data_IF_011640972946
#
_entry.id   IF_011640972946
#
_cell.length_a   1.000
_cell.length_b   1.000
_cell.length_c   1.000
_cell.angle_alpha   90.00
_cell.angle_beta   90.00
_cell.angle_gamma   90.00
#
_symmetry.space_group_name_H-M   'P 1'
#
loop_
_entity.id
_entity.type
_entity.pdbx_description
1 polymer ?
#
# COMPACT_ATOMS: atom_id res chain seq x y z
N UNK A 1 19.68 -3.36 -5.81
CA UNK A 1 18.47 -3.38 -5.14
C UNK A 1 18.96 -3.26 -3.87
N UNK A 2 19.76 -4.66 -3.13
CA UNK A 2 19.86 -4.88 -1.95
C UNK A 2 20.12 -3.58 -0.99
N UNK A 3 21.18 -3.01 -1.42
CA UNK A 3 21.46 -1.66 -0.89
C UNK A 3 20.30 -0.43 -1.02
N UNK A 4 20.19 -0.06 -1.68
CA UNK A 4 18.48 0.99 -1.43
C UNK A 4 17.44 0.45 -0.04
N UNK A 5 16.93 -0.99 -0.82
CA UNK A 5 16.26 -1.93 0.29
C UNK A 5 16.55 -1.46 1.87
N UNK A 6 18.09 -1.87 2.29
CA UNK A 6 18.49 -1.47 3.46
C UNK A 6 18.46 0.03 3.43
N UNK A 7 18.89 0.77 3.39
CA UNK A 7 18.84 2.42 3.73
C UNK A 7 17.45 2.65 3.91
N UNK A 8 16.48 2.63 3.14
CA UNK A 8 15.32 3.11 2.74
C UNK A 8 14.59 2.65 4.19
N UNK A 9 14.91 1.31 4.97
CA UNK A 9 13.98 0.78 5.29
C UNK A 9 14.68 1.17 6.80
N UNK A 10 16.54 1.71 7.08
CA UNK A 10 17.04 1.92 8.27
C UNK A 10 16.54 3.26 8.28
N UNK A 11 16.58 3.98 7.28
CA UNK A 11 16.30 5.07 7.39
C UNK A 11 14.71 5.53 8.02
N UNK A 12 13.50 5.13 7.75
CA UNK A 12 12.26 4.93 8.26
C UNK A 12 12.44 5.02 9.40
N UNK A 13 12.72 3.71 10.04
CA UNK A 13 13.01 2.93 11.22
C UNK A 13 13.91 4.13 12.31
N UNK A 14 14.95 4.53 12.17
CA UNK A 14 15.70 5.46 12.47
C UNK A 14 15.07 6.55 13.31
N UNK A 15 14.54 7.64 11.95
CA UNK A 15 13.55 8.83 11.67
C UNK A 15 12.53 8.04 12.58
N UNK A 16 11.65 7.52 12.64
CA UNK A 16 10.50 7.06 13.76
C UNK A 16 10.69 6.93 15.25
N UNK A 17 12.51 6.01 15.47
CA UNK A 17 12.59 6.07 17.02
C UNK A 17 13.05 7.67 17.40
N UNK A 18 13.84 7.90 16.69
CA UNK A 18 14.22 9.25 16.93
C UNK A 18 13.30 10.46 17.32
N UNK A 19 12.06 10.13 16.33
CA UNK A 19 11.09 11.43 16.66
C UNK A 19 10.51 10.91 18.18
N UNK A 20 10.44 9.40 18.19
CA UNK A 20 9.43 9.13 19.51
C UNK A 20 10.43 9.16 20.86
N UNK A 21 11.33 9.13 20.54
CA UNK A 21 12.89 9.57 21.72
C UNK A 21 12.43 10.84 21.87
N UNK A 22 12.81 11.66 20.40
CA UNK A 22 12.04 13.64 21.09
C UNK A 22 10.92 13.51 22.27
N UNK A 23 9.89 12.69 21.57
CA UNK A 23 8.58 13.36 22.20
C UNK A 23 8.22 12.46 24.11
N UNK A 24 9.49 11.80 24.20
CA UNK A 24 9.31 10.87 25.47
C UNK A 24 10.43 11.89 26.48
N UNK A 25 11.59 12.21 25.66
CA UNK A 25 12.55 13.27 26.29
C UNK A 25 12.16 15.24 26.78
N UNK A 26 11.07 15.32 25.79
CA UNK A 26 11.18 17.20 25.89
C UNK A 26 9.61 17.22 26.53
N UNK A 27 9.37 18.53 27.02
CA UNK A 27 8.63 18.93 27.58
C UNK A 27 6.81 18.12 27.34
N UNK A 28 6.80 17.55 26.45
CA UNK A 28 5.58 17.30 26.19
C UNK A 28 4.19 16.45 27.57
N UNK A 29 3.51 16.54 26.84
CA UNK A 29 1.81 15.99 27.58
C UNK A 29 2.82 14.54 28.03
N UNK A 30 3.18 13.88 27.26
CA UNK A 30 3.44 12.70 27.34
C UNK A 30 4.84 12.34 28.01
N UNK A 31 5.69 12.92 28.19
CA UNK A 31 6.69 12.92 29.98
C UNK A 31 5.94 13.45 30.29
N UNK A 32 5.01 14.39 30.90
CA UNK A 32 4.48 15.02 31.93
C UNK A 32 3.39 13.74 32.53
N UNK A 33 2.82 12.62 32.03
CA UNK A 33 1.89 11.80 32.30
C UNK A 33 2.97 10.64 32.21
N UNK A 34 4.22 10.50 31.98
CA UNK A 34 5.06 9.67 32.75
C UNK A 34 5.47 9.66 33.93
N UNK A 35 5.98 11.25 34.35
CA UNK A 35 5.94 11.90 35.56
C UNK A 35 5.38 12.00 36.76
N UNK A 36 4.28 11.50 35.88
CA UNK A 36 3.02 11.97 37.31
C UNK A 36 2.78 10.19 37.20
N UNK A 37 2.82 9.32 36.48
CA UNK A 37 3.21 7.67 37.02
C UNK A 37 2.08 7.38 36.31
N UNK A 38 1.48 8.39 35.44
CA UNK A 38 0.18 7.81 34.19
C UNK A 38 1.04 7.15 32.93
N UNK A 39 1.02 5.86 33.21
CA UNK A 39 2.12 5.16 31.77
C UNK A 39 0.53 4.64 30.77
N UNK A 40 -0.49 4.88 30.99
CA UNK A 40 -1.67 4.58 29.79
C UNK A 40 -1.50 5.15 28.80
N UNK A 41 -0.91 6.89 29.07
CA UNK A 41 -1.15 7.12 27.49
C UNK A 41 -0.10 7.14 26.47
N UNK A 42 1.23 7.35 26.96
CA UNK A 42 2.76 6.59 27.03
C UNK A 42 2.92 5.17 26.63
N UNK A 43 2.02 4.60 27.02
CA UNK A 43 2.34 3.03 26.58
C UNK A 43 1.54 3.22 25.17
N UNK A 44 0.27 3.43 25.17
CA UNK A 44 -0.57 3.31 24.06
C UNK A 44 0.04 3.91 22.57
N UNK A 45 0.43 5.06 23.02
CA UNK A 45 1.49 5.88 22.11
C UNK A 45 2.27 4.87 21.58
N UNK A 46 3.35 4.63 22.64
CA UNK A 46 4.20 3.54 22.22
C UNK A 46 4.33 1.96 21.23
N UNK A 47 2.62 1.91 21.54
CA UNK A 47 2.46 0.47 20.60
C UNK A 47 2.05 0.52 19.84
N UNK A 48 1.10 1.86 19.44
CA UNK A 48 0.92 2.36 17.72
C UNK A 48 1.98 2.20 17.17
N UNK A 49 3.29 3.49 17.78
CA UNK A 49 4.41 3.54 16.93
C UNK A 49 4.96 1.79 16.91
N UNK A 50 5.13 0.71 17.42
CA UNK A 50 5.73 -0.20 17.32
C UNK A 50 4.89 -0.89 15.80
N UNK A 51 3.44 -0.86 16.08
CA UNK A 51 2.33 -1.53 15.17
C UNK A 51 2.97 -0.55 13.87
N UNK A 52 3.03 0.58 14.15
CA UNK A 52 3.13 0.97 12.37
C UNK A 52 4.41 0.30 12.34
N UNK A 53 5.33 0.24 13.05
CA UNK A 53 6.73 0.04 12.28
C UNK A 53 6.75 -1.62 12.17
N UNK A 54 6.11 -2.50 12.71
CA UNK A 54 5.53 -3.93 12.24
C UNK A 54 5.05 -3.80 11.38
N UNK A 55 3.96 -3.16 10.78
CA UNK A 55 3.33 -2.95 9.62
C UNK A 55 4.05 -2.53 8.65
N UNK A 56 5.13 -1.64 8.55
CA UNK A 56 6.02 -1.25 7.67
C UNK A 56 6.47 -2.32 7.14
N UNK A 57 7.43 -2.88 8.02
CA UNK A 57 8.16 -4.12 8.09
C UNK A 57 7.04 -5.12 7.18
N UNK A 58 5.85 -5.74 7.36
CA UNK A 58 5.51 -6.43 6.91
C UNK A 58 4.93 -5.94 5.14
N UNK A 59 4.55 -5.34 5.05
CA UNK A 59 4.21 -4.69 3.79
C UNK A 59 5.33 -4.29 2.80
N UNK A 60 6.55 -4.53 3.41
CA UNK A 60 8.08 -3.96 2.83
C UNK A 60 8.75 -5.59 2.42
N UNK A 61 7.94 -6.19 3.09
CA UNK A 61 8.55 -8.00 3.39
C UNK A 61 7.89 -8.68 2.58
N UNK A 62 6.25 -8.38 2.47
CA UNK A 62 5.42 -9.21 1.78
C UNK A 62 5.62 -9.56 0.30
N UNK A 63 5.17 -11.24 -0.12
CA UNK A 63 4.81 -10.89 -1.36
C UNK A 63 4.09 -9.94 -2.05
N UNK A 64 3.85 -9.43 -2.85
CA UNK A 64 2.94 -8.70 -3.71
C UNK A 64 1.76 -9.34 -4.36
N UNK A 65 2.26 -10.40 -4.60
CA UNK A 65 1.72 -11.87 -5.32
C UNK A 65 2.04 -11.76 -6.88
N UNK A 66 3.82 -11.88 -7.17
CA UNK A 66 4.44 -12.06 -8.15
C UNK A 66 4.35 -13.67 -8.58
N UNK A 67 3.87 -13.29 -9.93
CA UNK A 67 3.55 -14.29 -11.26
C UNK A 67 4.75 -15.50 -11.18
N UNK A 68 4.35 -16.81 -10.53
CA UNK A 68 5.36 -17.65 -10.60
C UNK A 68 5.19 -18.35 -11.63
N UNK A 69 6.13 -18.34 -12.47
CA UNK A 69 6.50 -19.26 -13.82
C UNK A 69 6.23 -21.02 -14.17
N UNK A 70 6.62 -21.66 -12.91
CA UNK A 70 6.13 -22.83 -12.85
C UNK A 70 5.13 -23.37 -12.94
N UNK A 71 4.04 -22.57 -12.16
CA UNK A 71 3.22 -23.34 -11.55
C UNK A 71 1.98 -23.37 -13.29
N UNK A 72 2.76 -22.53 -14.41
CA UNK A 72 1.56 -22.61 -15.21
C UNK A 72 2.84 -23.86 -16.42
N UNK A 73 3.77 -24.06 -16.48
CA UNK A 73 4.16 -25.16 -17.15
C UNK A 73 4.00 -26.26 -16.84
N UNK A 74 3.15 -26.89 -15.40
CA UNK A 74 2.52 -27.85 -15.10
C UNK A 74 0.98 -27.83 -16.20
N UNK A 75 0.04 -26.44 -16.63
CA UNK A 75 -1.12 -26.69 -17.04
C UNK A 75 -0.59 -26.59 -18.80
N UNK A 76 -0.14 -25.87 -19.25
CA UNK A 76 0.60 -26.00 -20.27
C UNK A 76 1.52 -27.16 -21.13
N UNK A 77 2.27 -27.68 -20.32
CA UNK A 77 2.84 -28.81 -20.61
C UNK A 77 2.45 -30.61 -20.60
N UNK A 78 1.02 -30.32 -19.90
CA UNK A 78 0.02 -30.97 -20.33
C UNK A 78 -0.92 -31.63 -21.55
N UNK A 79 -1.23 -30.04 -22.30
CA UNK A 79 -2.01 -30.18 -22.97
C UNK A 79 -1.84 -29.70 -24.38
N UNK A 80 -0.49 -29.48 -24.62
CA UNK A 80 0.05 -29.01 -26.15
C UNK A 80 0.05 -30.33 -26.58
N UNK A 81 0.03 -31.46 -25.89
CA UNK A 81 -0.45 -32.87 -27.20
C UNK A 81 -1.50 -33.64 -27.01
N UNK A 82 -2.47 -32.95 -26.75
CA UNK A 82 -3.89 -33.54 -26.39
C UNK A 82 -4.90 -31.95 -27.05
N UNK A 83 -4.54 -30.97 -27.38
CA UNK A 83 -5.61 -29.96 -26.71
C UNK A 83 -5.55 -29.91 -28.83
N UNK A 84 -6.01 -31.29 -29.56
CA UNK A 84 -6.11 -30.56 -31.31
C UNK A 84 -7.32 -30.89 -31.42
N UNK A 85 -8.84 -31.28 -30.50
CA UNK A 85 -9.96 -32.08 -30.53
C UNK A 85 -10.94 -31.77 -30.06
N UNK A 86 -11.17 -30.72 -28.90
CA UNK A 86 -12.19 -30.06 -28.29
C UNK A 86 -12.75 -29.09 -28.17
N UNK A 87 -13.56 -28.30 -28.65
CA UNK A 87 -13.73 -26.89 -28.29
C UNK A 87 -14.01 -26.71 -26.73
N UNK A 88 -12.88 -26.46 -26.03
CA UNK A 88 -13.51 -25.99 -24.56
C UNK A 88 -13.97 -24.83 -24.40
N UNK A 89 -14.33 -24.53 -23.24
CA UNK A 89 -15.47 -22.83 -23.30
C UNK A 89 -13.88 -22.16 -23.05
N UNK A 90 -13.29 -21.30 -23.64
CA UNK A 90 -13.12 -20.52 -24.01
C UNK A 90 -11.38 -20.22 -22.42
N UNK A 91 -10.23 -20.62 -22.21
CA UNK A 91 -9.47 -20.04 -21.20
C UNK A 91 -9.17 -18.84 -21.81
N UNK A 92 -9.37 -17.52 -20.95
CA UNK A 92 -8.87 -16.95 -21.47
C UNK A 92 -7.56 -16.72 -21.66
N UNK A 93 -7.45 -15.91 -22.93
CA UNK A 93 -5.48 -15.92 -23.82
C UNK A 93 -4.91 -15.38 -22.48
N UNK A 94 -3.87 -15.66 -21.57
CA UNK A 94 -3.17 -14.69 -21.04
C UNK A 94 -2.11 -13.94 -22.20
N UNK A 95 -2.22 -12.18 -21.45
CA UNK A 95 -1.15 -11.58 -22.30
C UNK A 95 0.32 -11.81 -21.80
N UNK A 96 1.32 -12.00 -23.02
CA UNK A 96 1.98 -12.45 -22.65
C UNK A 96 3.16 -11.08 -22.22
N UNK A 97 4.37 -11.85 -21.42
CA UNK A 97 5.48 -10.56 -20.95
C UNK A 97 6.52 -10.73 -21.22
N UNK A 98 7.02 -10.31 -22.13
CA UNK A 98 8.44 -9.98 -22.57
C UNK A 98 9.42 -10.80 -21.51
N UNK A 99 9.52 -10.86 -21.13
CA UNK A 99 10.43 -10.73 -20.34
C UNK A 99 9.93 -12.23 -19.18
N UNK A 100 8.90 -12.74 -18.68
CA UNK A 100 7.91 -13.52 -17.42
C UNK A 100 7.27 -14.30 -18.48
N UNK A 101 7.03 -14.29 -19.78
CA UNK A 101 6.12 -15.63 -20.37
C UNK A 101 4.63 -15.16 -20.20
N UNK A 102 4.40 -15.16 -19.22
CA UNK A 102 3.10 -15.16 -18.55
C UNK A 102 2.65 -13.68 -18.10
N UNK A 103 1.61 -13.39 -18.34
CA UNK A 103 0.83 -11.98 -18.20
C UNK A 103 -0.73 -12.29 -17.86
N UNK A 104 -1.25 -12.48 -16.32
CA UNK A 104 -2.60 -11.92 -16.17
C UNK A 104 -3.57 -10.82 -16.11
N UNK A 105 -4.47 -11.39 -16.09
CA UNK A 105 -5.09 -10.10 -16.58
C UNK A 105 -5.03 -9.17 -15.01
N UNK A 106 -5.26 -7.99 -16.09
CA UNK A 106 -4.76 -6.77 -14.55
C UNK A 106 -3.24 -6.76 -13.60
N UNK A 107 -2.04 -7.90 -14.29
CA UNK A 107 -0.59 -8.40 -13.78
C UNK A 107 -0.10 -7.56 -14.69
N UNK A 108 1.04 -6.72 -14.07
CA UNK A 108 2.18 -6.18 -14.94
C UNK A 108 3.47 -6.35 -14.41
N UNK A 109 4.92 -6.52 -15.06
CA UNK A 109 5.84 -6.40 -15.15
C UNK A 109 6.30 -5.31 -14.23
N UNK A 110 7.12 -5.44 -13.03
CA UNK A 110 7.58 -4.64 -13.03
C UNK A 110 9.43 -4.18 -13.08
N UNK A 111 9.67 -3.04 -13.82
CA UNK A 111 11.01 -3.04 -13.93
C UNK A 111 11.94 -3.11 -13.20
N UNK A 112 11.97 -2.50 -11.81
CA UNK A 112 12.41 -2.81 -10.92
C UNK A 112 12.29 -4.09 -10.09
N UNK A 113 11.30 -4.43 -9.47
CA UNK A 113 11.63 -6.16 -8.82
C UNK A 113 11.72 -7.04 -10.08
N UNK A 114 11.88 -6.71 -11.21
CA UNK A 114 12.24 -7.62 -12.57
C UNK A 114 11.07 -8.90 -12.46
N UNK A 115 9.73 -8.62 -12.30
CA UNK A 115 9.08 -9.56 -12.11
C UNK A 115 7.20 -9.35 -12.35
N UNK A 116 6.50 -10.12 -12.68
CA UNK A 116 5.26 -9.83 -12.78
C UNK A 116 4.39 -10.01 -12.10
N UNK A 117 3.63 -8.50 -11.36
CA UNK A 117 3.22 -8.60 -10.07
C UNK A 117 1.29 -8.55 -10.49
N UNK A 118 0.85 -10.17 -9.31
CA UNK A 118 -0.64 -9.90 -9.58
C UNK A 118 -1.61 -8.85 -9.14
N UNK A 119 -2.40 -8.06 -9.71
CA UNK A 119 -3.05 -6.69 -9.64
C UNK A 119 -2.25 -5.35 -9.16
N UNK A 120 -1.44 -5.11 -10.24
CA UNK A 120 0.03 -4.22 -9.90
C UNK A 120 -0.58 -3.16 -9.49
N UNK A 121 -0.54 -2.47 -8.61
CA UNK A 121 -1.28 -1.18 -8.24
C UNK A 121 0.54 -0.38 -8.99
N UNK A 122 1.50 -0.37 -8.18
CA UNK A 122 2.68 0.42 -8.17
C UNK A 122 3.85 0.02 -7.18
N UNK A 123 5.04 0.34 -7.95
CA UNK A 123 6.18 -0.17 -7.16
C UNK A 123 6.31 1.22 -6.29
N UNK A 124 6.30 1.19 -4.91
CA UNK A 124 6.69 1.79 -4.05
C UNK A 124 8.19 2.45 -3.13
N UNK A 125 9.06 2.82 -3.65
CA UNK A 125 10.36 3.54 -3.26
C UNK A 125 10.07 3.55 -1.85
N UNK A 126 9.10 3.49 -0.88
CA UNK A 126 9.16 4.11 0.53
C UNK A 126 9.08 2.72 1.04
N UNK A 127 8.58 1.64 0.57
CA UNK A 127 8.95 0.35 1.51
C UNK A 127 9.69 -0.65 0.11
N UNK A 128 10.18 -0.02 -0.92
CA UNK A 128 10.86 -0.76 -1.57
C UNK A 128 10.54 -2.06 -2.37
N UNK A 129 9.29 -2.40 -2.07
CA UNK A 129 8.60 -3.70 -2.47
C UNK A 129 7.12 -2.74 -3.71
N UNK A 130 6.89 -3.71 -4.55
CA UNK A 130 5.57 -3.56 -5.20
C UNK A 130 4.40 -3.55 -4.39
N UNK A 131 3.25 -2.76 -4.74
CA UNK A 131 1.54 -2.89 -4.01
C UNK A 131 0.90 -3.42 -4.58
N UNK A 132 0.63 -5.04 -4.74
CA UNK A 132 -0.29 -6.21 -5.93
C UNK A 132 -1.04 -6.58 -4.52
N UNK A 133 -1.63 -7.74 -5.40
CA UNK A 133 -2.72 -8.28 -5.04
C UNK A 133 -3.00 -8.86 -3.77
N UNK A 134 -1.86 -9.33 -3.21
CA UNK A 134 -1.60 -9.85 -1.73
C UNK A 134 -1.43 -9.13 -0.63
N UNK A 135 -0.35 -7.75 -1.18
CA UNK A 135 -0.01 -6.84 0.37
C UNK A 135 -0.98 -5.68 0.08
N UNK A 136 -2.10 -5.22 -0.92
CA UNK A 136 -2.92 -4.11 -1.48
C UNK A 136 -3.37 -3.93 -0.14
N UNK A 137 -4.35 -4.55 0.46
CA UNK A 137 -4.81 -4.37 1.70
C UNK A 137 -4.25 -4.00 2.83
N UNK A 138 -3.10 -4.52 3.09
CA UNK A 138 -1.77 -4.41 4.40
C UNK A 138 -1.27 -3.14 3.90
N UNK A 139 -1.13 -2.28 2.51
CA UNK A 139 -0.38 -1.27 2.75
C UNK A 139 -1.71 -0.14 2.63
N UNK A 140 -3.12 -0.67 3.08
CA UNK A 140 -4.08 0.44 3.07
C UNK A 140 -4.04 0.59 4.71
N UNK A 141 -4.22 -0.80 5.21
CA UNK A 141 -3.97 -0.62 6.76
C UNK A 141 -2.79 0.11 7.31
N UNK A 142 -1.66 -0.17 6.78
CA UNK A 142 -0.62 0.24 7.34
C UNK A 142 -0.17 1.70 7.22
N UNK A 143 -0.91 2.73 6.01
CA UNK A 143 -1.32 4.52 5.52
C UNK A 143 -2.16 4.56 7.15
N UNK A 144 -3.65 3.96 7.56
CA UNK A 144 -4.34 4.12 8.51
C UNK A 144 -3.66 3.74 9.84
N UNK A 145 -3.12 3.50 10.26
CA UNK A 145 -1.86 2.82 11.21
C UNK A 145 -1.12 4.35 11.71
N UNK A 146 -0.58 4.67 10.30
CA UNK A 146 0.90 5.19 10.16
C UNK A 146 -0.03 7.00 9.88
N UNK A 147 -1.09 7.03 9.60
CA UNK A 147 -1.94 8.25 9.70
C UNK A 147 -2.24 8.44 11.49
N UNK A 148 -2.79 8.01 12.07
CA UNK A 148 -2.79 7.53 13.08
C UNK A 148 -1.76 8.17 14.45
N UNK A 149 -0.22 7.27 14.38
CA UNK A 149 0.62 7.15 14.70
C UNK A 149 1.20 9.21 14.46
N UNK A 150 1.45 9.50 13.50
CA UNK A 150 2.01 11.36 12.98
C UNK A 150 0.73 11.68 13.38
N UNK A 151 -0.45 11.92 13.33
CA UNK A 151 -1.29 12.53 13.85
C UNK A 151 -1.27 12.64 15.60
N UNK A 152 -1.40 11.79 15.89
CA UNK A 152 -0.71 11.69 17.76
C UNK A 152 0.18 11.95 17.89
N UNK A 153 1.44 11.98 17.26
CA UNK A 153 2.96 12.43 17.49
C UNK A 153 3.00 14.13 17.01
N UNK A 154 2.08 14.74 16.16
CA UNK A 154 1.88 15.71 16.02
C UNK A 154 0.96 16.96 17.03
N UNK A 155 0.27 16.11 17.66
CA UNK A 155 -0.73 16.82 18.57
C UNK A 155 0.18 16.49 19.84
N UNK A 156 0.96 15.67 20.08
CA UNK A 156 2.03 15.58 21.55
C UNK A 156 3.20 16.82 21.03
N UNK A 157 3.71 16.93 19.81
CA UNK A 157 4.58 17.75 19.55
C UNK A 157 4.23 19.01 19.99
N UNK A 158 2.99 19.63 19.48
CA UNK A 158 2.33 20.59 19.46
C UNK A 158 1.65 21.13 21.21
N UNK A 159 2.03 20.21 22.10
CA UNK A 159 1.75 20.09 23.78
C UNK A 159 2.78 20.44 24.13
N UNK A 160 3.80 20.06 24.05
CA UNK A 160 5.23 20.22 24.60
C UNK A 160 5.53 22.11 24.59
N UNK A 161 5.25 22.94 23.36
CA UNK A 161 5.37 23.87 22.85
C UNK A 161 5.02 25.21 23.80
N UNK A 162 6.30 25.22 24.51
CA UNK A 162 6.25 26.80 25.91
C UNK A 162 6.49 28.21 25.03
N UNK A 163 5.82 29.17 25.96
CA UNK A 163 6.31 30.29 25.01
C UNK A 163 7.16 30.84 25.87
N UNK A 164 8.03 31.94 25.93
CA UNK A 164 9.01 32.58 26.40
C UNK A 164 8.85 33.60 26.05
N UNK A 165 9.74 34.88 26.77
CA UNK A 165 9.80 36.15 26.56
C UNK A 165 10.54 36.65 25.44
N UNK A 166 11.89 36.02 24.66
CA UNK A 166 12.53 36.59 23.58
C UNK A 166 12.05 35.24 22.60
N UNK A 167 12.21 35.46 21.13
CA UNK A 167 12.28 34.41 20.24
C UNK A 167 13.49 33.52 19.66
N UNK A 168 14.94 34.48 20.82
CA UNK A 168 16.15 33.40 20.75
C UNK A 168 15.94 32.31 22.02
N UNK A 169 15.56 32.67 22.82
CA UNK A 169 15.23 31.34 23.93
C UNK A 169 13.96 30.61 23.18
N UNK A 170 13.16 31.46 22.30
CA UNK A 170 11.80 30.74 22.39
C UNK A 170 12.10 29.05 21.29
N UNK A 171 13.20 29.60 20.14
CA UNK A 171 13.56 28.63 19.20
C UNK A 171 14.76 27.69 20.00
N UNK A 172 15.34 28.30 20.86
CA UNK A 172 16.48 27.38 21.87
C UNK A 172 15.52 26.20 22.56
N UNK A 173 14.28 26.68 23.21
CA UNK A 173 13.82 25.89 23.96
C UNK A 173 12.66 24.53 23.18
N UNK A 174 12.53 25.26 22.19
CA UNK A 174 11.16 24.84 21.30
C UNK A 174 11.48 23.97 19.98
N UNK A 175 13.43 24.27 19.63
CA UNK A 175 13.97 23.77 18.38
C UNK A 175 13.51 22.86 17.83
N UNK A 176 13.65 21.45 19.04
CA UNK A 176 13.82 19.74 18.63
C UNK A 176 12.37 19.62 18.35
N UNK A 177 11.19 20.08 18.59
CA UNK A 177 10.02 20.19 18.99
C UNK A 177 9.16 20.91 17.33
N UNK A 178 10.11 21.90 17.03
CA UNK A 178 9.52 22.86 16.03
C UNK A 178 10.12 21.37 14.48
N UNK A 179 11.11 21.12 15.12
CA UNK A 179 11.82 19.87 13.88
C UNK A 179 10.93 18.91 13.84
N UNK A 180 10.63 18.29 14.59
CA UNK A 180 9.61 17.52 14.73
C UNK A 180 8.26 17.71 13.97
N UNK A 181 7.06 18.46 14.56
CA UNK A 181 6.30 19.36 14.30
C UNK A 181 6.44 19.61 12.58
N UNK A 182 7.42 20.06 12.05
CA UNK A 182 8.07 20.37 10.65
C UNK A 182 7.90 19.16 9.45
N UNK A 183 8.57 17.94 10.08
CA UNK A 183 8.88 16.37 9.76
C UNK A 183 7.49 15.82 9.62
N UNK A 184 6.78 15.43 10.96
CA UNK A 184 5.83 15.10 11.30
C UNK A 184 4.53 15.55 10.29
N UNK A 185 4.20 17.07 10.43
CA UNK A 185 3.66 17.28 9.37
C UNK A 185 3.03 17.61 8.14
N UNK A 186 4.71 17.68 7.38
CA UNK A 186 5.31 17.24 5.94
C UNK A 186 4.36 15.41 5.73
N UNK A 187 4.87 14.70 6.75
CA UNK A 187 4.47 13.64 6.75
C UNK A 187 3.48 13.35 6.39
N UNK A 188 2.69 13.56 7.71
CA UNK A 188 1.01 13.98 7.67
C UNK A 188 0.12 14.02 6.68
N UNK A 189 0.61 15.46 6.13
CA UNK A 189 0.06 15.78 4.23
C UNK A 189 -0.07 15.13 3.35
N UNK A 190 1.48 14.44 3.34
CA UNK A 190 1.48 13.27 2.30
C UNK A 190 0.54 11.90 2.57
N UNK A 191 0.48 11.45 3.91
CA UNK A 191 0.22 10.32 3.96
C UNK A 191 -1.68 10.44 3.70
N UNK A 192 -1.94 11.98 4.32
CA UNK A 192 -3.37 12.15 4.20
C UNK A 192 -3.92 11.67 2.82
N UNK A 193 -2.73 12.60 1.87
CA UNK A 193 -3.33 12.89 0.15
C UNK A 193 -3.35 11.33 0.20
N UNK A 194 -2.11 10.63 -0.10
CA UNK A 194 -2.07 8.88 -0.05
C UNK A 194 -3.34 8.31 0.01
N UNK A 195 -3.70 8.06 1.31
CA UNK A 195 -4.45 7.46 1.50
C UNK A 195 -6.09 8.06 1.19
N UNK A 196 -6.28 8.96 0.76
CA UNK A 196 -7.71 9.37 0.23
C UNK A 196 -7.60 9.22 -1.46
N UNK A 197 -6.53 9.04 -1.82
CA UNK A 197 -6.19 8.41 -3.12
C UNK A 197 -6.35 7.32 -3.47
N UNK A 198 -5.71 6.40 -2.43
CA UNK A 198 -5.93 4.84 -2.40
C UNK A 198 -7.31 4.80 -2.27
N UNK A 199 -8.41 4.91 -1.09
CA UNK A 199 -9.29 4.79 -0.85
C UNK A 199 -10.33 5.04 -1.73
N UNK A 200 -10.51 5.99 -2.60
CA UNK A 200 -10.94 6.44 -3.59
C UNK A 200 -10.61 5.58 -5.10
N UNK A 201 -9.62 5.39 -4.96
CA UNK A 201 -9.24 3.80 -6.20
C UNK A 201 -9.86 2.55 -5.82
N UNK A 202 -10.09 2.25 -4.68
CA UNK A 202 -10.42 1.21 -3.33
C UNK A 202 -11.89 0.82 -4.27
N UNK A 203 -12.33 1.80 -3.64
CA UNK A 203 -13.79 2.52 -3.77
C UNK A 203 -14.66 2.12 -4.90
N UNK A 204 -13.78 2.38 -6.48
CA UNK A 204 -13.87 1.76 -8.26
C UNK A 204 -13.69 1.13 -7.65
N UNK A 205 -12.52 -0.11 -7.63
CA UNK A 205 -11.92 -1.39 -7.66
C UNK A 205 -11.01 -1.28 -9.04
N UNK A 206 -10.33 0.41 -9.24
CA UNK A 206 -9.34 0.46 -10.07
C UNK A 206 -7.72 0.51 -8.99
N UNK A 207 -6.96 0.10 -10.21
CA UNK A 207 -5.65 0.35 -9.07
C UNK A 207 -4.92 1.65 -10.10
N UNK A 208 -3.89 1.89 -9.17
CA UNK A 208 -3.10 3.19 -9.22
C UNK A 208 -2.53 3.40 -11.19
N UNK A 209 -2.20 1.65 -11.35
CA UNK A 209 -2.02 1.65 -12.56
C UNK A 209 -2.95 1.74 -13.79
N UNK A 210 -3.92 1.03 -13.30
CA UNK A 210 -4.99 1.36 -14.32
C UNK A 210 -6.09 3.23 -14.35
N UNK A 211 -5.66 3.87 -13.73
CA UNK A 211 -6.25 4.75 -13.45
C UNK A 211 -5.03 5.57 -14.50
N UNK A 212 -4.06 5.47 -13.85
CA UNK A 212 -2.75 6.50 -14.58
C UNK A 212 -2.54 6.25 -16.00
N UNK A 213 -2.83 5.13 -16.45
CA UNK A 213 -1.90 4.46 -17.77
C UNK A 213 -3.04 3.58 -18.15
N UNK A 214 -4.34 4.32 -18.64
CA UNK A 214 -5.53 3.18 -18.93
C UNK A 214 -5.47 3.21 -20.78
N UNK A 215 -4.51 4.21 -21.57
CA UNK A 215 -4.56 4.45 -22.42
C UNK A 215 -3.65 3.18 -22.97
N UNK A 216 -2.48 2.84 -22.55
CA UNK A 216 -1.53 1.70 -21.99
C UNK A 216 -2.15 0.41 -22.82
N UNK A 217 -3.14 -0.41 -21.70
CA UNK A 217 -3.70 -1.44 -21.39
C UNK A 217 -4.75 -2.19 -22.14
N UNK A 218 -4.10 -2.96 -22.74
CA UNK A 218 -4.98 -3.80 -23.71
C UNK A 218 -6.72 -4.52 -23.13
N UNK A 219 -6.80 -4.60 -21.93
CA UNK A 219 -7.75 -4.86 -21.53
C UNK A 219 -8.94 -3.57 -21.91
N UNK A 220 -8.23 -2.45 -21.39
CA UNK A 220 -9.28 -1.32 -21.14
C UNK A 220 -9.09 -0.46 -22.19
N UNK A 221 -8.70 -0.77 -23.13
CA UNK A 221 -8.79 0.03 -24.69
C UNK A 221 -10.10 -0.70 -25.28
N UNK A 222 -10.89 -1.74 -25.19
CA UNK A 222 -12.02 -2.02 -25.23
C UNK A 222 -13.26 -1.72 -24.47
N UNK A 223 -13.13 -0.65 -23.73
CA UNK A 223 -14.06 -0.50 -22.69
C UNK A 223 -14.36 0.70 -23.28
N UNK A 224 -15.52 1.08 -22.94
CA UNK A 224 -15.92 2.84 -22.91
C UNK A 224 -14.96 3.83 -22.42
N UNK A 225 -14.65 4.66 -22.95
CA UNK A 225 -13.42 5.66 -22.13
C UNK A 225 -13.79 5.80 -20.50
N UNK A 226 -15.07 5.70 -20.43
CA UNK A 226 -15.21 6.32 -18.71
C UNK A 226 -15.86 4.77 -18.13
N UNK A 227 -15.99 3.54 -18.75
CA UNK A 227 -15.95 2.47 -18.52
C UNK A 227 -15.18 1.80 -17.02
N UNK A 228 -15.43 1.33 -16.48
CA UNK A 228 -14.27 0.00 -15.50
C UNK A 228 -15.18 -0.73 -15.42
N UNK A 229 -14.75 -1.73 -15.84
CA UNK A 229 -15.45 -3.14 -16.25
C UNK A 229 -15.01 -4.03 -14.79
N UNK A 230 -14.22 -3.51 -13.53
CA UNK A 230 -14.30 -4.23 -12.40
C UNK A 230 -15.13 -3.39 -11.26
N UNK A 231 -15.56 -2.57 -11.88
CA UNK A 231 -16.42 -1.91 -10.74
C UNK A 231 -17.93 -2.87 -10.38
N UNK A 232 -18.03 -2.96 -8.99
CA UNK A 232 -19.44 -3.42 -9.11
C UNK A 232 -20.89 -2.32 -8.00
N UNK A 233 -19.71 -1.34 -7.78
CA UNK A 233 -20.26 -0.36 -7.09
C UNK A 233 -19.48 -0.43 -5.50
N UNK A 234 -19.93 0.59 -4.52
CA UNK A 234 -18.84 1.17 -3.95
C UNK A 234 -18.31 0.34 -2.47
N UNK A 235 -19.68 -0.57 -2.05
CA UNK A 235 -20.06 -1.09 -0.62
C UNK A 235 -19.42 -2.64 -1.56
N UNK A 236 -19.64 -2.85 -2.77
CA UNK A 236 -18.91 -4.63 -3.10
C UNK A 236 -17.63 -4.38 -3.09
N UNK A 237 -17.29 -3.19 -3.97
CA UNK A 237 -15.32 -3.16 -4.05
C UNK A 237 -14.95 -3.20 -2.93
N UNK A 238 -15.31 -2.21 -1.87
CA UNK A 238 -14.42 -2.24 -0.28
C UNK A 238 -14.46 -3.78 0.58
N UNK A 239 -15.78 -4.62 0.29
CA UNK A 239 -16.01 -5.63 1.06
C UNK A 239 -15.05 -6.66 0.20
N UNK A 240 -15.25 -6.57 -0.81
CA UNK A 240 -14.09 -7.73 -1.83
C UNK A 240 -12.68 -7.21 -1.71
N UNK A 241 -12.76 -6.02 -1.40
CA UNK A 241 -10.93 -5.78 -1.03
C UNK A 241 -10.66 -6.11 0.73
N UNK A 242 -11.46 -5.83 1.50
CA UNK A 242 -11.06 -5.79 2.64
C UNK A 242 -11.06 -7.22 3.47
N UNK A 243 -12.28 -7.93 2.88
CA UNK A 243 -12.40 -9.05 3.26
C UNK A 243 -12.42 -10.25 2.93
N UNK A 244 -12.18 -10.51 1.11
CA UNK A 244 -12.23 -11.43 0.93
C UNK A 244 -10.79 -12.08 0.56
N UNK A 245 -10.00 -12.69 1.24
CA UNK A 245 -8.40 -13.61 1.19
C UNK A 245 -8.05 -13.90 0.02
N UNK A 246 -8.35 -14.12 -1.00
CA UNK A 246 -8.86 -15.07 -1.87
C UNK A 246 -7.81 -14.41 -3.35
N UNK A 247 -7.06 -14.97 -3.95
CA UNK A 247 -6.53 -14.37 -5.34
C UNK A 247 -7.91 -14.39 -6.19
N UNK A 248 -7.74 -13.95 -6.95
CA UNK A 248 -8.87 -13.48 -7.87
C UNK A 248 -8.82 -13.36 -9.20
N UNK A 249 -8.93 -14.42 -9.86
CA UNK A 249 -9.26 -14.58 -11.29
C UNK A 249 -9.83 -13.32 -12.25
N UNK A 250 -9.55 -12.52 -12.24
CA UNK A 250 -9.93 -11.44 -12.81
C UNK A 250 -10.13 -11.61 -14.56
N UNK A 251 -9.81 -12.43 -15.38
CA UNK A 251 -10.25 -13.13 -16.64
C UNK A 251 -12.06 -13.41 -16.33
N UNK A 252 -12.38 -14.46 -15.07
CA UNK A 252 -13.21 -14.52 -15.02
C UNK A 252 -14.37 -13.25 -14.86
N UNK A 253 -14.11 -12.32 -14.22
CA UNK A 253 -14.85 -11.55 -13.39
C UNK A 253 -15.24 -10.51 -14.80
N UNK A 254 -13.92 -10.50 -15.73
CA UNK A 254 -13.84 -9.31 -17.05
C UNK A 254 -15.12 -10.11 -18.25
N UNK A 255 -15.01 -11.25 -18.03
CA UNK A 255 -15.91 -12.00 -18.77
C UNK A 255 -17.56 -12.13 -18.25
N UNK A 256 -17.62 -12.24 -17.50
CA UNK A 256 -18.94 -11.59 -16.32
C UNK A 256 -20.08 -10.61 -16.76
N UNK A 257 -19.07 -9.53 -16.66
CA UNK A 257 -19.31 -8.27 -17.06
C UNK A 257 -19.54 -8.41 -17.99
N UNK A 258 -19.03 -8.70 -19.54
CA UNK A 258 -19.13 -8.41 -21.12
C UNK A 258 -19.84 -9.42 -21.26
N UNK A 259 -20.56 -10.70 -20.57
CA UNK A 259 -21.68 -11.97 -20.92
C UNK A 259 -22.77 -12.14 -19.96
N UNK A 260 -23.14 -10.93 -19.75
CA UNK A 260 -24.20 -11.47 -18.50
C UNK A 260 -24.76 -12.95 -18.38
N UNK A 261 -25.39 -13.09 -20.38
CA UNK A 261 -26.09 -14.34 -20.47
C UNK A 261 -25.17 -15.92 -19.80
N UNK A 262 -24.27 -15.40 -19.67
CA UNK A 262 -23.66 -16.89 -19.12
C UNK A 262 -23.64 -17.37 -17.61
N UNK A 263 -24.70 -16.40 -16.60
CA UNK A 263 -24.82 -17.01 -15.37
C UNK A 263 -26.50 -17.10 -15.02
N UNK A 264 -26.10 -19.05 -15.42
CA UNK A 264 -27.34 -19.81 -15.00
C UNK A 264 -26.25 -21.33 -14.95
#
# INVERSE_FOLDING_TARGET
MFRTGFLVRATHTLLTWVITLILFLHNTDLRKCEERGELLLPVLFFLVVVLSVLLYFAVSLMDPGFVLTDTVKGVQGSDEEMESMIPQPSTPRLRRCGYCLLQPMRAKHCQTCKRCVRRFDHHCPWIENCVGERNHRWFIVYLLVQLLALLWALHIALSGISPTITWELWFRVNGFLLAVLGVVGIFSMVVVLLLGCHLYLVSINCTTWEFMSRHRISYLKNCGSEENPFDRGVFCNLWDFFCICRTVVWEQMYSRTRNPTNSV
#
